data_IF_954847103206
#
_entry.id   IF_954847103206
#
_cell.length_a   1.000
_cell.length_b   1.000
_cell.length_c   1.000
_cell.angle_alpha   90.00
_cell.angle_beta   90.00
_cell.angle_gamma   90.00
#
_symmetry.space_group_name_H-M   'P 1'
#
loop_
_entity.id
_entity.type
_entity.pdbx_description
1 polymer ?
#
# COMPACT_ATOMS: atom_id res chain seq x y z
N UNK A 1 -27.48 -8.40 -8.42
CA UNK A 1 -26.00 -8.73 -8.84
C UNK A 1 -25.71 -9.58 -9.82
N UNK A 2 -24.34 -9.46 -10.64
CA UNK A 2 -24.13 -10.38 -11.75
C UNK A 2 -22.96 -11.40 -10.62
N UNK A 3 -23.03 -12.43 -10.18
CA UNK A 3 -22.00 -13.64 -9.49
C UNK A 3 -21.74 -14.64 -10.53
N UNK A 4 -20.47 -15.18 -11.19
CA UNK A 4 -20.06 -16.03 -11.91
C UNK A 4 -18.96 -16.64 -10.99
N UNK A 5 -19.43 -18.14 -10.61
CA UNK A 5 -18.21 -18.80 -9.65
C UNK A 5 -17.86 -19.66 -10.75
N UNK A 6 -15.89 -19.97 -10.74
CA UNK A 6 -15.56 -20.82 -11.98
C UNK A 6 -14.22 -21.49 -10.94
N UNK A 7 -14.19 -22.68 -11.48
CA UNK A 7 -13.38 -23.30 -10.87
C UNK A 7 -12.24 -24.10 -11.77
N UNK A 8 -10.96 -23.15 -11.54
CA UNK A 8 -9.34 -23.27 -11.99
C UNK A 8 -8.94 -24.51 -11.82
N UNK A 9 -8.47 -25.26 -13.41
CA UNK A 9 -7.49 -26.21 -13.20
C UNK A 9 -6.12 -25.51 -13.41
N UNK A 10 -5.59 -24.64 -12.59
CA UNK A 10 -4.02 -24.39 -12.23
C UNK A 10 -3.56 -25.13 -11.52
N UNK A 11 -2.22 -24.72 -11.44
CA UNK A 11 -1.15 -25.22 -9.92
C UNK A 11 -1.49 -24.01 -9.05
N UNK A 12 -1.84 -24.16 -7.70
CA UNK A 12 -1.69 -22.79 -6.93
C UNK A 12 -0.38 -22.74 -6.72
N UNK A 13 -0.22 -20.65 -6.62
CA UNK A 13 1.12 -20.57 -6.77
C UNK A 13 1.76 -20.61 -5.86
N UNK A 14 1.59 -21.52 -5.01
CA UNK A 14 2.84 -21.78 -4.02
C UNK A 14 3.52 -23.45 -4.18
N UNK A 15 2.59 -23.56 -5.03
CA UNK A 15 3.34 -25.13 -5.43
C UNK A 15 3.82 -25.35 -6.67
N UNK A 16 3.67 -24.01 -7.60
CA UNK A 16 4.67 -23.47 -8.70
C UNK A 16 6.07 -23.73 -8.33
N UNK A 17 7.05 -23.80 -9.45
CA UNK A 17 7.93 -23.19 -8.77
C UNK A 17 9.09 -22.39 -9.07
N UNK A 18 8.56 -21.63 -9.11
CA UNK A 18 9.09 -20.25 -9.12
C UNK A 18 7.89 -19.36 -8.65
N UNK A 19 7.95 -18.21 -7.68
CA UNK A 19 7.25 -17.38 -7.57
C UNK A 19 7.88 -16.04 -7.28
N UNK A 20 8.02 -14.96 -7.09
CA UNK A 20 8.54 -13.85 -7.48
C UNK A 20 7.06 -12.79 -6.85
N UNK A 21 7.62 -12.04 -5.52
CA UNK A 21 7.33 -11.06 -4.82
C UNK A 21 7.88 -9.77 -4.30
N UNK A 22 7.57 -8.77 -4.21
CA UNK A 22 8.36 -7.54 -3.47
C UNK A 22 7.17 -6.80 -3.10
N UNK A 23 7.98 -6.16 -1.84
CA UNK A 23 7.59 -5.33 -0.73
C UNK A 23 8.06 -3.52 -1.08
N UNK A 24 7.37 -2.82 -1.05
CA UNK A 24 8.39 -1.84 -0.64
C UNK A 24 7.33 -0.95 0.62
N UNK A 25 8.09 -0.40 1.38
CA UNK A 25 8.20 -0.60 2.66
C UNK A 25 8.06 0.64 3.09
N UNK A 26 7.74 1.56 4.54
CA UNK A 26 7.22 2.62 5.17
C UNK A 26 7.85 3.97 4.34
N UNK A 27 9.13 3.97 4.49
CA UNK A 27 10.00 5.16 3.79
C UNK A 27 10.26 4.52 2.55
N UNK A 28 9.71 4.08 1.78
CA UNK A 28 10.04 3.91 0.30
C UNK A 28 9.00 4.78 -0.50
N UNK A 29 10.20 5.63 -1.13
CA UNK A 29 9.45 7.03 -1.92
C UNK A 29 7.80 6.62 -2.40
N UNK A 30 7.86 5.72 -3.56
CA UNK A 30 6.34 5.45 -3.72
C UNK A 30 4.65 4.73 -2.36
N UNK A 31 5.59 4.33 -1.38
CA UNK A 31 4.61 3.66 -0.05
C UNK A 31 4.24 5.04 0.58
N UNK A 32 5.70 5.94 0.51
CA UNK A 32 5.23 7.39 1.11
C UNK A 32 4.23 8.35 0.19
N UNK A 33 4.48 7.94 -1.05
CA UNK A 33 3.68 8.66 -1.88
C UNK A 33 2.05 8.15 -1.80
N UNK A 34 2.08 6.90 -1.54
CA UNK A 34 0.70 6.16 -1.49
C UNK A 34 0.02 6.64 -0.03
N UNK A 35 0.55 6.94 0.78
CA UNK A 35 0.69 6.99 2.88
C UNK A 35 -0.14 8.27 2.70
N UNK A 36 0.59 9.08 2.59
CA UNK A 36 0.71 10.41 2.46
C UNK A 36 -0.71 10.92 1.83
N UNK A 37 -0.86 10.52 0.82
CA UNK A 37 -1.78 10.72 -0.30
C UNK A 37 -3.39 10.53 0.43
N UNK A 38 -3.06 8.80 1.27
CA UNK A 38 -4.45 8.55 1.72
C UNK A 38 -4.66 9.25 3.15
N UNK A 39 -3.80 9.58 3.98
CA UNK A 39 -3.78 10.55 4.83
C UNK A 39 -4.30 12.03 4.47
N UNK A 40 -4.24 12.25 3.42
CA UNK A 40 -4.81 13.70 2.99
C UNK A 40 -6.30 13.14 2.81
N UNK A 41 -6.78 12.24 1.93
CA UNK A 41 -8.09 11.39 2.07
C UNK A 41 -8.98 11.50 3.27
N UNK A 42 -8.34 10.94 4.00
CA UNK A 42 -8.59 11.07 5.52
C UNK A 42 -9.02 12.10 6.33
N UNK A 43 -8.21 12.82 6.10
CA UNK A 43 -8.10 14.47 6.63
C UNK A 43 -9.32 15.06 5.82
N UNK A 44 -9.79 15.00 4.57
CA UNK A 44 -10.63 15.39 4.05
C UNK A 44 -11.86 15.12 4.06
N UNK A 45 -11.93 13.57 4.30
CA UNK A 45 -12.83 12.72 4.78
C UNK A 45 -13.56 14.10 5.99
N UNK A 46 -12.73 13.41 7.22
CA UNK A 46 -13.31 14.48 8.32
C UNK A 46 -13.74 15.88 8.11
N UNK A 47 -12.78 16.43 7.25
CA UNK A 47 -13.33 17.83 7.06
C UNK A 47 -14.21 18.10 6.44
N UNK A 48 -14.54 17.25 5.25
CA UNK A 48 -16.36 17.04 4.89
C UNK A 48 -17.21 17.35 5.62
N UNK A 49 -17.09 15.94 6.59
CA UNK A 49 -18.10 15.73 7.79
C UNK A 49 -18.44 16.18 8.47
N UNK A 50 -17.51 16.74 9.03
CA UNK A 50 -17.97 17.98 9.92
C UNK A 50 -18.15 19.73 9.21
N UNK A 51 -18.15 19.69 8.30
CA UNK A 51 -18.42 21.05 7.63
C UNK A 51 -19.56 21.03 6.77
N UNK A 52 -19.55 19.98 6.19
CA UNK A 52 -20.59 19.78 4.96
C UNK A 52 -21.66 18.46 5.29
N UNK A 53 -21.51 18.01 6.63
CA UNK A 53 -22.64 16.62 6.67
C UNK A 53 -22.62 15.29 5.78
N UNK A 54 -21.18 15.68 5.29
CA UNK A 54 -20.99 14.28 4.09
C UNK A 54 -19.97 14.25 3.52
N UNK A 55 -19.31 13.44 2.70
CA UNK A 55 -18.30 13.08 2.11
C UNK A 55 -18.79 14.01 0.45
N UNK A 56 -18.08 14.46 0.09
CA UNK A 56 -18.44 15.76 -1.02
C UNK A 56 -17.18 14.95 -2.26
N UNK A 57 -17.37 15.01 -3.23
CA UNK A 57 -16.23 14.81 -4.33
C UNK A 57 -14.78 15.28 -4.41
N UNK A 58 -14.22 14.59 -4.33
CA UNK A 58 -12.58 14.73 -4.95
C UNK A 58 -11.78 13.40 -5.21
N UNK A 59 -10.84 13.55 -5.93
CA UNK A 59 -9.44 12.42 -5.89
C UNK A 59 -8.13 12.81 -6.32
N UNK A 60 -7.60 12.15 -5.06
CA UNK A 60 -6.34 13.28 -5.30
C UNK A 60 -4.93 12.33 -5.71
N UNK A 61 -5.21 10.81 -6.23
CA UNK A 61 -4.55 9.70 -6.32
C UNK A 61 -3.50 10.21 -7.57
N UNK A 62 -3.41 11.28 -7.83
CA UNK A 62 -2.49 11.96 -8.97
C UNK A 62 -1.39 12.67 -7.80
N UNK A 63 -0.21 12.06 -7.35
CA UNK A 63 0.71 12.45 -6.57
C UNK A 63 2.26 12.36 -7.02
N UNK A 64 2.90 13.11 -6.88
CA UNK A 64 4.56 13.18 -7.08
C UNK A 64 5.28 13.37 -5.87
N UNK A 65 5.89 12.71 -5.40
CA UNK A 65 6.87 12.86 -4.83
C UNK A 65 8.54 12.84 -5.13
N UNK A 66 8.67 14.37 -5.08
CA UNK A 66 10.09 14.65 -6.17
C UNK A 66 10.98 14.55 -4.91
N UNK A 67 12.35 14.02 -5.29
CA UNK A 67 13.15 13.69 -4.09
C UNK A 67 14.03 14.65 -3.87
N UNK A 68 14.37 15.00 -3.00
CA UNK A 68 15.12 16.63 -2.33
C UNK A 68 16.70 16.00 -3.02
N UNK A 69 17.66 16.94 -1.92
CA UNK A 69 18.96 16.85 -2.01
C UNK A 69 19.47 17.09 -0.82
N UNK A 70 20.43 15.80 -0.33
CA UNK A 70 21.40 16.19 0.48
C UNK A 70 23.08 16.33 0.65
N UNK A 71 23.71 16.67 0.94
CA UNK A 71 25.01 16.15 1.24
C UNK A 71 25.31 15.32 2.50
N UNK A 72 25.98 13.62 2.67
CA UNK A 72 26.45 13.26 3.60
C UNK A 72 27.26 12.59 4.17
N UNK A 73 27.92 11.61 4.82
CA UNK A 73 29.10 10.75 5.01
C UNK A 73 28.87 10.37 6.39
N UNK A 74 30.01 9.81 6.97
CA UNK A 74 30.20 9.19 8.03
C UNK A 74 30.01 10.20 9.46
N UNK A 75 28.65 9.80 10.36
CA UNK A 75 28.60 10.84 11.73
C UNK A 75 27.94 12.08 10.75
N UNK A 76 27.84 12.22 9.59
CA UNK A 76 27.26 13.92 9.47
C UNK A 76 26.23 13.65 7.81
N UNK A 77 25.35 14.50 8.04
CA UNK A 77 24.46 14.68 7.30
C UNK A 77 23.93 16.56 7.08
N UNK A 78 24.02 16.69 5.59
CA UNK A 78 22.27 18.21 5.45
C UNK A 78 21.92 18.15 4.50
N UNK A 79 20.45 18.32 4.68
CA UNK A 79 19.49 18.32 3.25
C UNK A 79 20.05 19.93 3.03
N UNK A 80 20.02 19.63 1.64
CA UNK A 80 20.20 20.83 1.06
C UNK A 80 19.27 21.42 0.02
N UNK A 81 18.28 20.52 -0.24
CA UNK A 81 16.85 21.07 -1.14
C UNK A 81 15.87 19.73 -0.33
N UNK A 82 14.61 20.29 0.36
CA UNK A 82 13.62 19.89 0.84
C UNK A 82 12.99 18.52 -0.61
N UNK A 83 12.42 17.44 0.73
CA UNK A 83 11.60 16.76 -0.67
C UNK A 83 10.16 17.64 -1.27
N UNK A 84 9.45 17.44 -1.79
CA UNK A 84 8.55 18.09 -2.05
C UNK A 84 7.03 16.63 -2.90
N UNK A 85 6.43 16.97 -1.78
CA UNK A 85 4.97 16.11 -2.46
C UNK A 85 4.26 17.60 -3.34
N UNK A 86 4.03 16.74 -4.98
CA UNK A 86 3.16 17.99 -5.49
C UNK A 86 1.90 17.01 -5.68
N UNK A 87 1.07 17.50 -5.08
CA UNK A 87 -0.79 16.96 -5.03
C UNK A 87 -1.64 17.73 -6.22
N UNK A 88 -1.65 16.80 -7.03
CA UNK A 88 -2.93 17.29 -7.84
C UNK A 88 -4.29 16.63 -8.25
N UNK A 89 -4.84 17.08 -9.49
CA UNK A 89 -6.33 16.15 -9.48
C UNK A 89 -7.78 17.19 -9.14
N UNK A 90 -8.29 16.55 -8.35
CA UNK A 90 -9.85 17.47 -8.01
C UNK A 90 -10.34 17.22 -6.81
N UNK A 91 -10.86 18.77 -6.06
CA UNK A 91 -11.36 18.44 -4.91
C UNK A 91 -12.40 19.45 -4.48
N UNK A 92 -13.30 19.56 -3.95
CA UNK A 92 -14.64 20.33 -3.74
C UNK A 92 -13.98 21.07 -2.68
N UNK A 93 -13.97 22.63 -3.35
CA UNK A 93 -12.99 23.63 -2.15
C UNK A 93 -14.55 25.04 -1.57
N UNK A 94 -15.99 24.45 -2.21
CA UNK A 94 -16.97 25.33 -1.74
C UNK A 94 -18.38 24.53 -1.90
N UNK A 95 -19.00 24.51 -0.88
CA UNK A 95 -20.05 23.60 -0.56
C UNK A 95 -21.24 24.73 -0.10
N UNK A 96 -22.50 24.92 -0.18
CA UNK A 96 -23.51 25.87 -0.07
C UNK A 96 -23.11 27.03 0.06
N UNK A 97 -22.07 27.89 -1.03
CA UNK A 97 -21.27 29.22 -0.28
C UNK A 97 -20.36 29.28 0.31
N UNK A 98 -20.07 28.29 1.23
CA UNK A 98 -19.10 27.96 2.19
C UNK A 98 -17.82 27.43 2.09
N UNK A 99 -16.67 28.39 1.95
CA UNK A 99 -15.35 28.07 1.53
C UNK A 99 -14.57 27.15 2.40
N UNK A 100 -14.30 25.95 2.16
CA UNK A 100 -14.25 25.03 2.97
C UNK A 100 -12.06 25.00 3.07
N UNK A 101 -11.14 24.67 3.72
CA UNK A 101 -9.84 24.40 4.16
C UNK A 101 -9.51 23.89 3.06
N UNK A 102 -9.53 23.06 1.74
CA UNK A 102 -8.97 21.81 1.33
C UNK A 102 -7.57 21.85 1.70
N UNK A 103 -6.34 23.25 1.37
CA UNK A 103 -5.16 22.84 1.28
C UNK A 103 -4.72 22.80 2.67
N UNK A 104 -4.66 23.87 3.58
CA UNK A 104 -4.72 23.89 4.99
C UNK A 104 -5.20 22.22 5.51
N UNK A 105 -6.36 21.80 4.95
CA UNK A 105 -6.83 20.43 5.60
C UNK A 105 -5.68 19.15 4.63
N UNK A 106 -4.97 19.70 3.35
CA UNK A 106 -3.92 18.55 2.80
C UNK A 106 -2.40 18.69 3.72
N UNK A 107 -2.14 19.70 3.74
CA UNK A 107 -0.79 20.41 4.48
C UNK A 107 -0.70 19.60 5.84
N UNK A 108 -2.11 19.82 6.90
CA UNK A 108 -1.59 19.16 8.31
C UNK A 108 -1.79 17.74 8.13
N UNK A 109 -2.59 17.14 7.21
CA UNK A 109 -2.38 15.57 7.21
C UNK A 109 -1.14 15.21 6.82
N UNK A 110 -0.56 15.54 5.62
CA UNK A 110 0.91 15.41 5.64
C UNK A 110 1.90 15.46 6.62
N UNK A 111 1.72 16.90 7.27
CA UNK A 111 2.57 16.89 8.70
C UNK A 111 2.37 16.26 9.82
N UNK A 112 1.19 15.86 10.14
CA UNK A 112 0.82 14.71 10.91
C UNK A 112 1.66 13.39 10.51
N UNK A 113 1.05 12.77 9.22
CA UNK A 113 1.56 11.67 9.00
C UNK A 113 3.14 11.59 8.82
N UNK A 114 3.77 12.51 8.21
CA UNK A 114 5.21 12.77 8.60
C UNK A 114 5.69 12.64 10.40
N UNK A 115 5.23 12.87 10.90
CA UNK A 115 5.18 13.48 12.54
C UNK A 115 5.71 12.34 12.67
N UNK A 116 4.77 11.43 12.61
CA UNK A 116 4.53 10.28 13.44
C UNK A 116 5.14 8.86 12.55
N UNK A 117 5.20 8.80 11.35
CA UNK A 117 6.20 7.84 10.83
C UNK A 117 7.41 8.09 10.11
N UNK A 118 7.85 9.33 10.24
CA UNK A 118 9.56 9.20 9.61
C UNK A 118 9.99 10.69 10.63
N UNK A 119 10.43 9.81 12.04
CA UNK A 119 11.17 10.60 12.97
C UNK A 119 12.56 11.84 12.55
N UNK A 120 13.10 11.66 11.52
CA UNK A 120 14.08 12.00 11.11
C UNK A 120 13.89 13.16 9.93
N UNK A 121 12.42 13.42 9.56
CA UNK A 121 12.42 14.11 8.51
C UNK A 121 11.32 15.52 9.97
N UNK A 122 11.87 16.80 9.64
CA UNK A 122 10.82 17.83 9.70
C UNK A 122 9.86 18.04 8.87
N UNK A 123 8.23 18.19 9.47
CA UNK A 123 7.31 18.42 8.79
C UNK A 123 7.46 19.84 8.28
N UNK A 124 6.64 20.09 6.96
CA UNK A 124 6.28 21.35 6.53
C UNK A 124 7.68 22.10 6.50
N UNK A 125 9.10 21.55 6.54
CA UNK A 125 10.61 22.20 6.45
C UNK A 125 11.30 21.19 5.19
N UNK A 126 11.30 20.06 5.68
CA UNK A 126 12.40 19.27 5.22
C UNK A 126 11.56 18.15 4.05
N UNK A 127 10.22 18.14 4.36
CA UNK A 127 8.82 18.06 3.67
C UNK A 127 8.31 18.94 3.21
N UNK A 128 7.95 19.57 1.51
CA UNK A 128 6.91 20.32 1.50
C UNK A 128 5.71 19.39 0.99
N UNK A 129 4.66 20.27 0.87
CA UNK A 129 3.24 20.18 0.13
C UNK A 129 3.23 21.15 -0.95
N UNK A 130 2.93 21.08 -2.05
CA UNK A 130 2.84 21.83 -3.38
C UNK A 130 1.45 21.13 -3.65
N UNK A 131 -0.07 22.07 -3.01
CA UNK A 131 -1.11 21.95 -3.87
C UNK A 131 -1.38 22.51 -5.00
N UNK A 132 -2.04 21.56 -5.79
CA UNK A 132 -2.47 21.95 -7.54
C UNK A 132 -3.53 21.52 -7.77
N UNK A 133 -4.67 21.59 -6.45
CA UNK A 133 -6.20 21.11 -6.58
C UNK A 133 -7.07 21.82 -7.46
N UNK A 134 -7.41 21.12 -7.95
CA UNK A 134 -8.99 21.90 -8.65
C UNK A 134 -9.97 21.51 -8.41
N UNK A 135 -11.63 22.66 -8.76
CA UNK A 135 -12.63 21.92 -8.72
C UNK A 135 -12.80 21.01 -9.48
N UNK A 136 -13.83 19.52 -8.97
CA UNK A 136 -14.32 18.37 -10.44
C UNK A 136 -15.04 19.04 -10.68
N UNK A 137 -15.14 18.48 -12.32
CA UNK A 137 -16.10 18.39 -13.25
C UNK A 137 -17.84 18.79 -12.54
N UNK A 138 -18.49 19.51 -12.93
CA UNK A 138 -19.83 19.66 -12.73
C UNK A 138 -20.72 18.41 -12.52
N UNK A 139 -20.84 17.24 -13.61
CA UNK A 139 -21.26 16.55 -14.03
C UNK A 139 -21.16 15.23 -12.53
N UNK A 140 -19.41 14.95 -12.29
CA UNK A 140 -19.54 14.19 -11.19
C UNK A 140 -19.73 14.77 -10.16
N UNK A 141 -20.01 15.96 -9.84
CA UNK A 141 -20.20 16.80 -8.66
C UNK A 141 -21.67 16.53 -8.39
N UNK A 142 -22.26 16.42 -9.21
CA UNK A 142 -23.95 15.79 -9.22
C UNK A 142 -24.37 14.35 -8.56
N UNK A 143 -23.64 13.29 -8.87
CA UNK A 143 -23.65 12.03 -8.17
C UNK A 143 -23.50 12.08 -6.93
N UNK A 144 -22.87 13.43 -6.41
CA UNK A 144 -22.76 13.75 -4.54
C UNK A 144 -23.65 15.07 -4.32
N UNK A 145 -24.44 15.72 -5.22
CA UNK A 145 -25.68 16.35 -4.78
C UNK A 145 -26.81 15.86 -4.69
N UNK A 146 -27.42 14.93 -5.56
CA UNK A 146 -28.27 14.41 -5.60
C UNK A 146 -29.01 13.33 -4.97
N UNK A 147 -28.27 13.02 -3.67
CA UNK A 147 -28.33 11.90 -2.31
C UNK A 147 -29.19 10.60 -3.04
N UNK A 148 -29.12 10.05 -4.07
CA UNK A 148 -29.92 9.04 -4.29
C UNK A 148 -29.61 8.05 -2.95
N UNK A 149 -30.42 7.03 -2.16
CA UNK A 149 -30.19 5.94 -1.50
C UNK A 149 -28.85 5.13 -1.84
N UNK A 150 -28.57 4.97 -2.66
CA UNK A 150 -27.53 4.26 -3.07
C UNK A 150 -26.29 5.05 -4.49
N UNK A 151 -25.05 5.41 -3.91
CA UNK A 151 -24.63 6.13 -5.07
C UNK A 151 -23.67 5.44 -6.18
N UNK A 152 -23.78 5.70 -7.41
CA UNK A 152 -23.41 5.79 -9.04
C UNK A 152 -21.84 5.87 -8.87
N UNK A 153 -21.22 4.84 -9.44
CA UNK A 153 -19.66 4.93 -9.47
C UNK A 153 -18.92 6.35 -10.21
N UNK A 154 -18.17 6.53 -9.64
CA UNK A 154 -17.22 7.45 -10.69
C UNK A 154 -16.78 7.69 -11.97
N UNK A 155 -16.50 6.52 -11.87
CA UNK A 155 -15.73 5.67 -13.04
C UNK A 155 -15.69 4.62 -13.64
N UNK A 156 -15.44 3.70 -14.43
CA UNK A 156 -15.68 2.38 -14.94
C UNK A 156 -14.09 1.39 -14.62
N UNK A 157 -14.07 0.99 -13.72
CA UNK A 157 -12.94 0.48 -12.98
C UNK A 157 -12.92 -0.66 -12.69
N UNK A 158 -12.16 -2.05 -12.70
CA UNK A 158 -11.89 -3.27 -11.86
C UNK A 158 -10.83 -2.93 -11.02
N UNK A 159 -11.22 -4.87 -10.20
CA UNK A 159 -10.10 -4.42 -9.12
C UNK A 159 -10.18 -6.36 -8.79
N UNK A 160 -9.01 -6.33 -8.61
CA UNK A 160 -8.84 -8.27 -8.18
C UNK A 160 -7.83 -8.20 -6.58
N UNK A 161 -8.64 -9.47 -6.00
CA UNK A 161 -8.21 -9.29 -4.45
C UNK A 161 -7.97 -11.17 -4.95
N UNK A 162 -7.24 -11.61 -4.18
CA UNK A 162 -7.19 -12.72 -3.45
C UNK A 162 -6.50 -13.50 -1.98
N UNK A 163 -6.97 -14.48 -1.76
CA UNK A 163 -6.70 -15.44 -0.72
C UNK A 163 -6.47 -16.90 -0.67
N UNK A 164 -5.39 -17.72 0.07
CA UNK A 164 -4.92 -17.03 1.17
C UNK A 164 -3.33 -16.76 0.43
N UNK A 165 -2.67 -15.82 1.34
CA UNK A 165 -1.49 -15.35 1.12
C UNK A 165 -0.35 -16.83 0.95
N UNK A 166 0.61 -16.99 0.17
CA UNK A 166 1.75 -17.91 -0.35
C UNK A 166 2.61 -17.58 1.05
N UNK A 167 3.58 -18.61 1.51
CA UNK A 167 4.22 -18.54 2.55
C UNK A 167 5.13 -17.78 1.95
N UNK A 168 5.71 -17.94 1.04
CA UNK A 168 6.48 -16.39 0.15
C UNK A 168 5.99 -15.26 0.49
N UNK A 169 4.51 -14.87 -0.30
CA UNK A 169 4.03 -13.41 0.13
C UNK A 169 3.80 -12.97 1.57
N UNK A 170 3.95 -14.45 2.42
CA UNK A 170 3.55 -13.74 3.96
C UNK A 170 5.10 -14.22 4.69
N UNK A 171 6.11 -14.60 3.99
CA UNK A 171 7.86 -13.82 4.38
C UNK A 171 8.13 -12.61 4.33
N UNK A 172 7.79 -12.32 2.82
CA UNK A 172 7.97 -10.80 2.43
C UNK A 172 7.43 -9.91 3.03
N UNK A 173 6.03 -9.75 3.65
CA UNK A 173 5.41 -9.07 4.57
C UNK A 173 5.82 -9.19 5.49
N UNK A 174 6.37 -9.99 5.79
CA UNK A 174 6.61 -10.14 7.96
C UNK A 174 8.47 -9.94 7.90
N UNK A 175 8.96 -9.69 6.79
CA UNK A 175 10.58 -9.16 6.92
C UNK A 175 10.21 -8.24 6.93
N UNK A 176 9.44 -7.00 6.09
CA UNK A 176 9.42 -5.45 6.54
C UNK A 176 8.82 -5.05 7.45
N UNK A 177 7.69 -5.68 7.73
CA UNK A 177 6.91 -5.34 9.16
C UNK A 177 7.81 -5.69 10.22
N UNK A 178 8.53 -6.52 10.18
CA UNK A 178 9.73 -6.72 11.55
C UNK A 178 11.06 -5.55 11.37
N UNK A 179 11.71 -5.33 10.01
CA UNK A 179 12.98 -4.41 9.65
C UNK A 179 12.33 -2.29 10.48
N UNK A 180 10.72 -2.51 10.04
CA UNK A 180 9.54 -1.14 10.37
C UNK A 180 9.33 -1.37 11.73
N UNK A 181 9.47 -2.60 12.22
CA UNK A 181 8.81 -2.55 13.87
C UNK A 181 9.48 -1.89 14.67
N UNK A 182 8.70 -1.52 15.99
CA UNK A 182 9.24 -0.49 16.75
C UNK A 182 10.08 -1.38 17.93
N UNK A 183 10.14 -2.62 17.79
CA UNK A 183 10.95 -3.32 18.52
C UNK A 183 12.51 -3.31 17.56
N UNK A 184 12.37 -3.44 16.54
CA UNK A 184 13.75 -3.63 15.86
C UNK A 184 14.51 -2.25 15.70
N UNK A 185 13.62 -1.05 15.41
CA UNK A 185 14.16 0.01 15.65
C UNK A 185 14.61 0.33 17.02
N UNK A 186 13.75 -0.09 17.81
CA UNK A 186 14.97 0.55 19.05
C UNK A 186 15.97 -0.37 19.03
N UNK A 187 16.49 -1.63 18.66
CA UNK A 187 17.61 -2.63 18.80
C UNK A 187 18.65 -1.75 17.33
N UNK A 188 17.85 -1.39 16.54
CA UNK A 188 18.30 -1.17 15.39
C UNK A 188 18.20 0.51 15.15
N UNK A 189 18.61 1.17 16.27
CA UNK A 189 18.12 2.86 15.92
C UNK A 189 18.43 3.63 14.73
N UNK A 190 20.30 2.81 14.63
CA UNK A 190 20.61 3.23 13.19
C UNK A 190 20.22 2.88 11.99
N UNK A 191 18.94 2.51 11.96
CA UNK A 191 18.25 2.19 10.82
C UNK A 191 17.36 3.04 9.92
N UNK A 192 16.74 3.23 8.93
CA UNK A 192 16.37 4.28 8.39
C UNK A 192 14.64 3.57 7.74
N UNK A 193 13.51 3.81 7.63
CA UNK A 193 12.26 3.80 7.53
C UNK A 193 12.21 2.78 5.91
N UNK A 194 12.97 3.31 5.08
CA UNK A 194 13.19 3.02 3.86
C UNK A 194 13.51 1.69 3.79
N UNK A 195 12.68 0.46 3.35
CA UNK A 195 13.03 -1.29 3.52
C UNK A 195 11.95 -1.63 2.40
N UNK A 196 13.03 -1.87 1.41
CA UNK A 196 12.42 -2.49 0.59
C UNK A 196 12.82 -4.41 -0.18
N UNK A 197 12.19 -5.39 -0.15
CA UNK A 197 12.04 -6.74 -0.25
C UNK A 197 11.61 -6.90 -0.94
N UNK A 198 12.64 -8.16 -1.67
CA UNK A 198 12.23 -8.97 -3.07
C UNK A 198 12.86 -9.91 -2.61
N UNK A 199 11.85 -11.34 -2.41
CA UNK A 199 12.01 -12.40 -2.84
C UNK A 199 11.58 -13.06 -4.30
N UNK A 200 12.54 -13.91 -4.40
CA UNK A 200 12.64 -15.01 -5.63
C UNK A 200 12.64 -16.00 -4.64
N UNK A 201 11.63 -16.70 -5.24
CA UNK A 201 11.62 -18.74 -4.65
C UNK A 201 12.10 -19.45 -6.15
N UNK A 202 12.44 -20.63 -5.88
CA UNK A 202 12.85 -21.65 -6.39
C UNK A 202 12.62 -22.66 -5.59
N UNK A 203 11.85 -23.22 -5.90
CA UNK A 203 11.31 -25.08 -5.28
C UNK A 203 11.34 -24.28 -3.76
N UNK A 204 11.91 -25.15 -2.94
CA UNK A 204 11.94 -25.05 -1.41
C UNK A 204 13.07 -23.81 -1.05
N UNK A 205 14.15 -23.08 -1.89
CA UNK A 205 14.85 -22.12 -1.80
C UNK A 205 14.24 -20.43 -1.87
N UNK A 206 14.43 -20.09 -0.75
CA UNK A 206 14.36 -18.48 -1.07
C UNK A 206 14.92 -17.46 -0.74
N UNK A 207 15.49 -16.76 -1.70
CA UNK A 207 16.18 -15.66 -2.54
C UNK A 207 15.28 -14.52 -1.84
N UNK A 208 16.19 -14.00 -0.29
CA UNK A 208 15.41 -12.60 -0.14
C UNK A 208 16.24 -11.66 -0.19
N UNK A 209 16.25 -10.67 -0.97
CA UNK A 209 17.04 -9.10 -1.40
C UNK A 209 16.15 -8.51 -0.45
N UNK A 210 17.06 -7.35 0.41
CA UNK A 210 16.27 -6.45 1.26
C UNK A 210 17.10 -5.40 1.42
N UNK A 211 16.52 -3.92 0.81
CA UNK A 211 17.96 -2.90 0.79
C UNK A 211 17.02 -2.18 1.70
N UNK A 212 18.24 -1.57 2.83
CA UNK A 212 17.48 -0.47 3.69
C UNK A 212 18.37 -0.12 4.48
N UNK A 213 18.22 1.51 4.50
CA UNK A 213 19.66 2.39 4.90
C UNK A 213 20.10 2.12 6.32
N UNK A 214 21.10 2.79 6.05
CA UNK A 214 21.76 3.17 7.63
C UNK A 214 22.15 4.87 7.77
N UNK A 215 21.58 5.28 9.33
CA UNK A 215 21.37 6.77 9.42
C UNK A 215 22.83 6.98 9.12
N UNK A 216 22.95 8.27 8.22
CA UNK A 216 24.62 8.60 8.97
C UNK A 216 24.90 9.12 9.60
N UNK A 217 24.09 10.01 10.27
CA UNK A 217 24.54 10.59 11.76
C UNK A 217 25.16 9.59 12.85
N UNK A 218 24.39 8.34 13.01
CA UNK A 218 24.93 7.22 13.90
C UNK A 218 26.11 6.20 13.17
N UNK A 219 26.38 6.37 11.84
CA UNK A 219 27.34 5.40 11.37
C UNK A 219 28.61 6.73 11.39
N UNK A 220 29.80 6.28 12.31
CA UNK A 220 31.23 6.64 12.26
C UNK A 220 32.42 6.12 11.10
N UNK A 221 32.13 5.43 10.66
CA UNK A 221 32.48 4.82 9.36
C UNK A 221 33.01 3.77 8.78
N UNK A 222 33.16 3.21 7.78
CA UNK A 222 32.83 2.22 6.43
C UNK A 222 32.79 1.09 7.50
N UNK A 223 33.94 0.65 8.49
CA UNK A 223 34.11 -0.98 9.44
C UNK A 223 32.56 -0.67 10.52
N UNK A 224 32.34 0.52 10.60
CA UNK A 224 30.66 0.40 11.68
C UNK A 224 30.05 0.18 11.05
N UNK A 225 29.69 0.38 9.53
CA UNK A 225 28.51 0.38 8.64
C UNK A 225 28.21 -1.24 8.42
N UNK A 226 29.43 -1.82 8.19
CA UNK A 226 29.82 -2.90 7.55
C UNK A 226 29.58 -3.96 8.83
N UNK A 227 29.72 -4.09 10.13
CA UNK A 227 29.31 -4.40 11.11
C UNK A 227 27.86 -3.99 11.66
N UNK A 228 27.38 -2.97 11.70
CA UNK A 228 25.71 -2.69 11.66
C UNK A 228 25.22 -3.99 11.12
N UNK A 229 25.43 -3.62 9.29
CA UNK A 229 25.22 -4.79 8.62
C UNK A 229 24.89 -6.01 8.84
N UNK A 230 26.22 -6.94 9.12
CA UNK A 230 26.62 -8.34 9.70
C UNK A 230 25.50 -8.07 10.84
N UNK A 231 25.63 -7.65 12.00
CA UNK A 231 24.13 -7.37 13.05
C UNK A 231 23.02 -7.53 12.73
N UNK A 232 22.43 -7.22 11.52
CA UNK A 232 21.21 -6.96 11.03
C UNK A 232 20.79 -8.06 10.56
N UNK A 233 21.56 -8.67 9.60
CA UNK A 233 21.72 -9.89 8.59
C UNK A 233 21.12 -11.22 9.70
N UNK A 234 22.35 -11.12 10.74
CA UNK A 234 21.91 -11.90 12.05
C UNK A 234 20.81 -12.02 12.56
N UNK A 235 20.30 -10.67 12.87
CA UNK A 235 19.03 -10.66 13.18
C UNK A 235 17.78 -11.02 12.47
N UNK A 236 18.14 -11.43 10.93
CA UNK A 236 16.52 -11.55 10.45
C UNK A 236 16.95 -12.99 10.19
N UNK A 237 17.96 -13.63 9.88
CA UNK A 237 18.48 -15.40 9.78
C UNK A 237 17.73 -15.63 11.33
N UNK A 238 18.11 -15.58 12.07
CA UNK A 238 17.44 -15.62 13.81
C UNK A 238 15.89 -15.91 13.49
N UNK A 239 15.48 -14.35 13.20
CA UNK A 239 13.75 -13.96 13.56
C UNK A 239 13.33 -14.95 12.57
N UNK A 240 13.90 -15.56 11.23
CA UNK A 240 13.35 -16.17 10.29
C UNK A 240 13.97 -17.74 10.31
N UNK A 241 14.64 -17.67 11.11
CA UNK A 241 15.36 -19.46 11.09
C UNK A 241 14.38 -20.48 10.63
N UNK A 242 12.90 -20.71 11.73
CA UNK A 242 11.97 -21.69 11.42
C UNK A 242 11.22 -21.61 10.00
N UNK A 243 11.31 -20.78 9.17
CA UNK A 243 10.66 -20.48 7.98
C UNK A 243 10.65 -21.77 6.71
N UNK A 244 9.30 -21.78 6.66
CA UNK A 244 9.54 -23.52 5.58
C UNK A 244 10.25 -23.85 4.40
N UNK A 245 11.28 -22.50 4.46
CA UNK A 245 12.32 -22.42 3.24
C UNK A 245 14.02 -22.76 3.58
N UNK A 246 15.12 -23.02 3.06
CA UNK A 246 16.21 -22.33 3.02
C UNK A 246 16.01 -20.86 2.36
N UNK A 247 16.67 -20.01 3.45
CA UNK A 247 16.55 -18.84 2.84
C UNK A 247 18.04 -18.02 2.75
N UNK A 248 17.96 -17.55 1.70
CA UNK A 248 19.40 -17.29 0.86
C UNK A 248 19.24 -15.28 1.44
N UNK A 249 20.22 -14.69 1.94
CA UNK A 249 19.83 -13.26 2.60
C UNK A 249 20.77 -12.94 1.44
N UNK A 250 20.55 -11.29 0.96
CA UNK A 250 21.42 -10.68 0.30
C UNK A 250 20.53 -9.00 1.45
N UNK A 251 21.73 -8.16 2.16
CA UNK A 251 21.12 -7.41 2.57
C UNK A 251 22.25 -5.80 1.77
N UNK A 252 21.70 -4.72 1.24
CA UNK A 252 22.30 -3.77 1.05
C UNK A 252 23.14 -4.33 -0.48
N UNK A 253 22.86 -4.86 -1.88
CA UNK A 253 23.50 -6.01 -2.55
C UNK A 253 24.59 -4.94 -3.13
N UNK A 254 24.27 -3.57 -3.12
CA UNK A 254 25.19 -2.62 -4.17
C UNK A 254 26.06 -2.26 -2.93
N UNK A 255 26.51 -2.98 -2.12
CA UNK A 255 27.69 -2.00 -0.90
C UNK A 255 28.78 -2.83 -1.56
N UNK A 256 30.15 -2.11 -1.49
CA UNK A 256 31.31 -2.65 -2.02
C UNK A 256 32.39 -1.94 -0.85
N UNK A 257 32.72 -2.66 -0.24
CA UNK A 257 33.97 -2.29 0.88
C UNK A 257 35.60 -1.78 0.38
N UNK A 258 35.98 -0.97 1.16
CA UNK A 258 36.95 -0.15 0.55
C UNK A 258 36.50 0.79 -0.37
N UNK A 259 35.24 0.86 -0.44
CA UNK A 259 35.19 2.84 -1.43
C UNK A 259 34.31 3.86 -0.80
N UNK A 260 34.61 3.89 0.72
CA UNK A 260 34.28 4.79 1.70
C UNK A 260 32.49 5.30 1.34
N UNK A 261 31.89 6.11 1.21
CA UNK A 261 30.90 6.72 1.45
C UNK A 261 30.44 6.18 0.15
N UNK A 262 30.73 6.18 -1.29
CA UNK A 262 30.29 5.07 -2.34
C UNK A 262 30.32 3.74 -2.40
N UNK A 263 30.53 3.08 -1.36
CA UNK A 263 30.25 2.26 -0.98
C UNK A 263 29.35 1.29 -0.42
N UNK A 264 28.61 2.12 0.57
CA UNK A 264 27.79 2.29 1.48
C UNK A 264 26.18 2.84 1.33
N UNK A 265 25.07 2.12 1.31
CA UNK A 265 23.67 2.72 2.05
C UNK A 265 23.84 3.44 3.22
N UNK A 266 24.18 4.63 3.00
CA UNK A 266 23.72 5.74 3.70
C UNK A 266 22.11 6.41 3.69
N UNK A 267 21.96 7.05 4.62
CA UNK A 267 20.83 7.93 4.62
C UNK A 267 20.95 9.00 5.77
N UNK A 268 20.50 10.21 5.38
CA UNK A 268 20.48 11.05 6.91
C UNK A 268 19.12 11.30 7.24
N UNK A 269 17.72 11.21 6.69
CA UNK A 269 16.35 11.04 7.21
C UNK A 269 15.75 9.94 7.60
N UNK A 270 16.42 8.53 6.55
CA UNK A 270 16.01 6.82 6.62
C UNK A 270 15.09 7.45 5.11
N UNK A 271 14.59 7.45 4.65
CA UNK A 271 14.56 7.67 2.96
C UNK A 271 15.16 7.81 2.03
N UNK A 272 15.42 6.97 1.27
CA UNK A 272 15.91 6.94 -0.15
C UNK A 272 15.42 8.46 -0.74
N UNK A 273 13.95 9.54 -0.55
CA UNK A 273 13.49 10.30 -0.73
C UNK A 273 14.18 11.71 -0.99
N UNK A 274 15.17 11.34 0.05
CA UNK A 274 15.87 12.65 0.24
C UNK A 274 16.97 13.02 -0.39
N UNK A 275 17.50 12.11 -1.76
CA UNK A 275 18.45 12.61 -2.21
C UNK A 275 18.90 11.71 -3.61
N UNK A 276 17.91 10.43 -3.66
CA UNK A 276 18.24 9.28 -4.48
C UNK A 276 16.77 9.12 -5.01
N UNK A 277 15.36 8.94 -5.54
CA UNK A 277 14.49 8.44 -6.08
C UNK A 277 13.49 9.54 -5.73
N UNK A 278 12.54 9.59 -6.43
CA UNK A 278 11.54 9.57 -6.77
C UNK A 278 10.28 8.87 -6.50
N UNK A 279 9.05 9.49 -6.00
CA UNK A 279 7.91 8.77 -5.35
C UNK A 279 6.69 8.83 -6.33
N UNK A 280 5.82 7.79 -6.83
CA UNK A 280 4.57 7.85 -7.31
C UNK A 280 3.59 7.30 -6.72
N UNK A 281 2.02 7.81 -6.78
CA UNK A 281 0.99 7.33 -5.90
C UNK A 281 0.72 6.22 -6.99
N UNK A 282 0.36 4.71 -6.72
CA UNK A 282 0.01 3.88 -7.42
C UNK A 282 0.97 2.95 -7.81
N UNK A 283 2.21 3.06 -7.61
CA UNK A 283 3.87 2.64 -7.84
C UNK A 283 4.20 1.85 -7.01
N UNK A 284 3.43 1.52 -6.14
CA UNK A 284 3.79 0.85 -4.97
C UNK A 284 3.37 -0.74 -4.75
N UNK A 285 3.06 -1.18 -3.44
CA UNK A 285 2.21 -2.48 -3.32
C UNK A 285 0.78 -2.29 -4.06
N UNK A 286 -0.12 -3.27 -4.41
CA UNK A 286 -1.20 -3.24 -3.98
C UNK A 286 -1.96 -3.02 -2.47
N UNK A 287 -3.05 -3.22 -2.17
CA UNK A 287 -3.69 -3.05 -1.08
C UNK A 287 -3.76 -3.94 -0.20
N UNK A 288 -3.19 -4.74 -0.66
CA UNK A 288 -2.48 -6.66 0.34
C UNK A 288 -1.49 -6.38 0.78
N UNK A 289 -0.63 -4.60 0.38
CA UNK A 289 0.79 -4.60 1.06
C UNK A 289 1.87 -5.37 0.08
N UNK A 290 1.65 -5.57 -1.24
CA UNK A 290 2.54 -6.85 -1.77
C UNK A 290 2.24 -6.52 -3.56
N UNK A 291 3.79 -6.71 -3.63
CA UNK A 291 3.16 -6.38 -5.52
C UNK A 291 3.55 -7.91 -5.62
N UNK A 292 3.10 -8.91 -6.03
CA UNK A 292 3.05 -10.07 -6.40
C UNK A 292 2.78 -10.96 -7.60
N UNK A 293 3.79 -11.13 -8.04
CA UNK A 293 3.71 -11.11 -10.03
C UNK A 293 3.12 -12.33 -10.26
N UNK A 294 2.93 -13.52 -9.67
CA UNK A 294 2.18 -14.30 -9.66
C UNK A 294 0.55 -14.60 -9.75
N UNK A 295 0.21 -13.47 -9.25
CA UNK A 295 -1.24 -13.11 -8.95
C UNK A 295 -1.92 -12.16 -10.15
N UNK A 296 -2.98 -12.67 -10.44
CA UNK A 296 -3.94 -11.39 -11.14
C UNK A 296 -3.80 -10.08 -10.07
N UNK A 297 -3.29 -8.95 -10.56
CA UNK A 297 -3.24 -7.50 -10.13
C UNK A 297 -4.44 -6.64 -11.20
N UNK A 298 -4.84 -5.85 -10.40
CA UNK A 298 -5.46 -4.87 -10.92
C UNK A 298 -4.18 -3.29 -11.01
N UNK A 299 -5.00 -2.29 -11.88
CA UNK A 299 -4.32 -1.28 -12.13
C UNK A 299 -4.36 0.04 -11.01
N UNK A 300 -5.27 -0.11 -10.93
CA UNK A 300 -6.23 1.07 -9.95
C UNK A 300 -4.90 0.95 -9.00
N UNK A 301 -4.77 2.44 -8.29
CA UNK A 301 -4.24 3.30 -7.35
C UNK A 301 -5.38 3.34 -6.45
N UNK A 302 -5.73 2.71 -5.04
CA UNK A 302 -6.58 2.73 -4.27
C UNK A 302 -6.13 4.23 -3.42
N UNK A 303 -5.52 4.26 -3.03
CA UNK A 303 -4.66 5.23 -2.08
C UNK A 303 -5.20 6.72 -2.77
N UNK A 304 -5.99 7.77 -1.94
CA UNK A 304 -6.71 9.30 -2.27
C UNK A 304 -7.98 9.43 -3.11
N UNK A 305 -8.21 7.88 -3.52
CA UNK A 305 -9.36 8.04 -4.09
C UNK A 305 -10.41 7.91 -3.13
N UNK A 306 -11.71 8.92 -3.61
CA UNK A 306 -13.16 8.59 -2.60
C UNK A 306 -13.31 7.57 -2.14
N UNK A 307 -13.61 7.45 -0.85
CA UNK A 307 -14.20 5.74 -0.34
C UNK A 307 -15.81 5.77 -0.62
N UNK A 308 -16.27 6.26 -1.15
CA UNK A 308 -18.19 6.22 -1.08
C UNK A 308 -18.13 5.89 -2.73
N UNK A 309 -17.69 6.43 -4.15
CA UNK A 309 -18.18 6.46 -5.08
C UNK A 309 -16.96 5.93 -6.24
N UNK A 310 -15.88 6.13 -5.60
CA UNK A 310 -14.65 5.51 -6.36
C UNK A 310 -14.56 4.10 -6.41
N UNK A 311 -14.94 3.08 -7.38
CA UNK A 311 -14.89 1.63 -7.36
C UNK A 311 -13.57 1.07 -7.41
N UNK A 312 -12.46 2.33 -8.09
CA UNK A 312 -10.99 1.62 -8.13
C UNK A 312 -10.53 1.24 -6.48
N UNK A 313 -11.16 2.29 -5.52
CA UNK A 313 -10.52 2.43 -4.02
C UNK A 313 -11.61 1.22 -3.41
N UNK A 314 -12.55 1.09 -3.73
CA UNK A 314 -13.88 0.54 -2.98
C UNK A 314 -14.11 -1.04 -3.29
N UNK A 315 -13.44 -1.54 -4.77
CA UNK A 315 -13.34 -2.78 -4.95
C UNK A 315 -11.73 -3.41 -4.67
N UNK A 316 -11.07 -2.48 -4.77
CA UNK A 316 -9.62 -3.15 -4.48
C UNK A 316 -9.72 -3.68 -3.55
N UNK A 317 -10.30 -2.92 -2.09
CA UNK A 317 -10.21 -3.64 -1.03
C UNK A 317 -10.99 -4.38 -0.55
N UNK A 318 -11.90 -4.14 -1.59
CA UNK A 318 -13.64 -5.68 -1.08
C UNK A 318 -13.17 -7.12 -1.56
N UNK A 319 -12.46 -6.65 -3.00
CA UNK A 319 -12.33 -7.82 -3.59
C UNK A 319 -11.33 -9.32 -2.66
N UNK A 320 -9.91 -8.08 -2.05
CA UNK A 320 -9.29 -8.89 -1.21
C UNK A 320 -10.07 -9.59 0.17
N UNK A 321 -10.93 -8.54 0.34
CA UNK A 321 -12.02 -8.99 1.97
C UNK A 321 -12.77 -10.12 1.57
N UNK A 322 -13.46 -10.26 0.46
CA UNK A 322 -14.36 -11.04 0.34
C UNK A 322 -12.97 -12.60 -0.16
N UNK A 323 -12.15 -12.33 -0.88
CA UNK A 323 -11.45 -13.74 -0.88
C UNK A 323 -10.97 -14.46 0.52
N UNK A 324 -10.38 -13.28 1.13
CA UNK A 324 -9.90 -13.46 2.55
C UNK A 324 -11.49 -13.98 3.19
N UNK A 325 -12.72 -14.10 3.61
CA UNK A 325 -13.64 -14.41 3.92
C UNK A 325 -14.29 -15.63 3.63
N UNK A 326 -14.49 -16.36 2.21
CA UNK A 326 -14.76 -17.22 1.31
C UNK A 326 -13.40 -18.18 1.76
N UNK A 327 -12.44 -17.41 1.94
CA UNK A 327 -11.57 -18.93 2.49
C UNK A 327 -11.58 -19.39 3.52
N UNK A 328 -12.05 -18.19 4.06
CA UNK A 328 -12.37 -18.78 6.16
C UNK A 328 -13.77 -19.67 6.13
N UNK A 329 -14.39 -19.30 5.14
CA UNK A 329 -15.44 -20.37 5.33
C UNK A 329 -15.21 -21.17 4.64
N UNK A 330 -14.72 -21.50 3.44
CA UNK A 330 -14.17 -22.64 2.67
C UNK A 330 -12.54 -23.23 3.10
N UNK A 331 -12.33 -23.31 4.18
CA UNK A 331 -10.72 -23.26 4.08
C UNK A 331 -9.91 -24.34 3.78
N UNK A 332 -11.24 -25.31 2.81
CA UNK A 332 -10.49 -26.52 1.80
C UNK A 332 -10.18 -26.06 0.46
N UNK A 333 -10.36 -24.96 0.24
CA UNK A 333 -10.10 -24.36 -1.07
C UNK A 333 -8.23 -23.95 -0.79
N UNK A 334 -7.95 -24.50 -2.26
CA UNK A 334 -6.48 -23.99 -2.02
C UNK A 334 -5.93 -22.67 -2.13
N UNK A 335 -6.77 -21.99 -3.28
CA UNK A 335 -6.80 -20.56 -3.90
C UNK A 335 -7.93 -20.15 -4.18
N UNK A 336 -8.50 -18.78 -3.92
CA UNK A 336 -9.60 -17.75 -4.19
C UNK A 336 -9.18 -16.83 -4.59
N UNK A 337 -9.43 -16.35 -5.78
CA UNK A 337 -9.48 -14.83 -6.63
C UNK A 337 -10.92 -14.39 -6.94
N UNK A 338 -10.93 -13.20 -6.88
CA UNK A 338 -12.33 -12.65 -6.48
C UNK A 338 -11.82 -11.23 -7.59
N UNK A 339 -12.43 -11.16 -8.40
CA UNK A 339 -12.97 -9.52 -9.39
C UNK A 339 -14.27 -9.10 -9.18
N UNK A 340 -13.98 -7.55 -9.42
CA UNK A 340 -15.12 -6.99 -9.24
C UNK A 340 -14.64 -5.73 -10.24
N UNK A 341 -16.38 -5.27 -11.00
CA UNK A 341 -15.81 -4.09 -11.84
C UNK A 341 -17.48 -3.53 -11.83
N UNK A 342 -17.27 -1.96 -12.43
CA UNK A 342 -18.76 -1.72 -12.70
C UNK A 342 -18.35 -0.37 -13.55
N UNK A 343 -19.62 -0.20 -14.66
CA UNK A 343 -19.95 1.25 -15.52
C UNK A 343 -19.90 2.35 -14.54
N UNK A 344 -19.21 3.59 -15.11
CA UNK A 344 -19.49 4.49 -13.93
C UNK A 344 -21.32 5.06 -14.35
N UNK A 345 -21.59 5.36 -13.54
CA UNK A 345 -22.86 5.53 -13.33
C UNK A 345 -24.08 4.58 -12.24
N UNK A 346 -23.00 3.26 -12.83
CA UNK A 346 -24.21 1.88 -12.20
C UNK A 346 -23.86 2.03 -10.56
N UNK A 347 -24.63 1.03 -9.82
CA UNK A 347 -24.69 1.19 -8.12
C UNK A 347 -23.05 0.46 -7.68
N UNK A 348 -22.74 1.03 -7.07
CA UNK A 348 -21.11 0.67 -6.20
C UNK A 348 -21.48 -0.26 -5.40
N UNK A 349 -22.59 -1.11 -4.86
CA UNK A 349 -22.93 -2.14 -4.18
C UNK A 349 -23.96 -3.25 -5.30
N UNK A 350 -23.81 -2.69 -6.80
CA UNK A 350 -24.07 -4.02 -7.79
C UNK A 350 -23.04 -4.46 -8.84
N UNK A 351 -22.01 -4.87 -7.98
CA UNK A 351 -20.85 -5.08 -9.14
C UNK A 351 -21.00 -6.06 -9.85
N UNK A 352 -20.49 -5.93 -10.98
CA UNK A 352 -19.81 -7.54 -11.56
C UNK A 352 -18.98 -8.17 -10.77
N UNK A 353 -19.25 -9.88 -10.34
CA UNK A 353 -18.91 -10.28 -9.62
C UNK A 353 -18.06 -11.65 -10.29
N UNK A 354 -16.54 -11.69 -10.57
CA UNK A 354 -16.39 -13.22 -10.61
C UNK A 354 -15.49 -14.11 -10.00
N UNK A 355 -15.80 -14.91 -9.25
CA UNK A 355 -14.79 -15.26 -8.01
C UNK A 355 -14.48 -16.51 -8.78
N UNK A 356 -13.25 -17.03 -8.74
CA UNK A 356 -12.74 -18.03 -9.14
C UNK A 356 -11.83 -18.97 -7.92
N UNK A 357 -12.17 -20.20 -8.36
CA UNK A 357 -11.43 -21.11 -7.02
C UNK A 357 -10.69 -22.09 -7.46
N UNK A 358 -9.43 -22.32 -6.92
CA UNK A 358 -8.58 -23.59 -6.98
C UNK A 358 -9.05 -24.44 -5.91
N UNK A 359 -9.42 -26.12 -6.57
CA UNK A 359 -10.25 -26.68 -5.47
C UNK A 359 -9.22 -27.80 -5.23
N UNK A 360 -9.25 -28.74 -4.20
CA UNK A 360 -8.33 -29.87 -4.07
C UNK A 360 -8.67 -30.68 -4.43
N UNK A 361 -8.28 -31.86 -4.77
CA UNK A 361 -8.39 -33.51 -5.69
C UNK A 361 -9.65 -33.84 -4.29
N UNK A 362 -10.76 -34.37 -5.13
CA UNK A 362 -12.31 -35.11 -4.82
C UNK A 362 -13.22 -33.69 -4.36
N UNK A 363 -12.99 -32.44 -4.29
CA UNK A 363 -13.84 -31.11 -4.33
C UNK A 363 -14.65 -30.81 -5.43
N UNK A 364 -15.25 -30.78 -5.48
CA UNK A 364 -16.80 -30.13 -6.56
C UNK A 364 -16.89 -28.99 -6.63
N UNK A 365 -17.23 -27.82 -7.72
CA UNK A 365 -17.36 -26.84 -7.96
C UNK A 365 -18.93 -26.11 -6.93
N UNK A 366 -19.54 -27.40 -7.14
CA UNK A 366 -21.00 -27.45 -6.77
C UNK A 366 -21.29 -27.50 -4.68
N UNK A 367 -19.87 -28.05 -4.26
CA UNK A 367 -19.26 -28.08 -2.64
C UNK A 367 -19.20 -26.50 -2.22
N UNK A 368 -18.77 -25.58 -2.68
CA UNK A 368 -18.46 -24.31 -2.67
C UNK A 368 -19.46 -23.58 -3.13
N UNK A 369 -20.02 -23.16 -4.46
CA UNK A 369 -20.28 -22.63 -4.98
C UNK A 369 -21.90 -21.76 -4.46
N UNK A 370 -22.37 -22.25 -3.35
CA UNK A 370 -23.61 -21.58 -2.32
C UNK A 370 -23.11 -21.10 -1.57
N UNK A 371 -21.96 -21.36 -0.70
CA UNK A 371 -20.86 -20.99 0.16
C UNK A 371 -20.90 -19.22 -0.01
N UNK A 372 -19.72 -19.45 -1.22
CA UNK A 372 -19.17 -18.70 -2.03
C UNK A 372 -20.50 -17.09 -2.05
N UNK A 373 -21.54 -17.60 -3.03
CA UNK A 373 -22.83 -16.80 -3.06
C UNK A 373 -23.29 -15.89 -1.82
N UNK A 374 -23.08 -16.73 -0.49
CA UNK A 374 -23.96 -16.29 0.76
C UNK A 374 -22.86 -14.78 1.31
N UNK A 375 -21.41 -16.03 1.07
CA UNK A 375 -20.48 -14.69 1.41
C UNK A 375 -20.34 -13.41 0.35
N UNK A 376 -20.38 -13.32 -0.85
CA UNK A 376 -20.68 -12.02 -1.67
C UNK A 376 -21.77 -11.77 -0.91
N UNK A 377 -22.98 -12.20 -1.26
CA UNK A 377 -24.38 -11.31 -0.81
C UNK A 377 -24.34 -10.88 0.36
N UNK A 378 -23.58 -11.70 1.37
CA UNK A 378 -23.59 -10.60 3.24
C UNK A 378 -22.58 -9.21 2.94
N UNK A 379 -22.01 -9.53 2.22
CA UNK A 379 -20.75 -8.45 2.30
C UNK A 379 -21.43 -7.11 1.27
N UNK A 380 -21.70 -7.53 0.01
CA UNK A 380 -22.47 -6.79 -0.96
C UNK A 380 -23.55 -5.77 0.48
N UNK A 381 -24.34 -6.49 0.94
CA UNK A 381 -25.65 -5.68 1.68
C UNK A 381 -24.88 -5.02 2.76
N UNK A 382 -23.71 -4.83 3.20
CA UNK A 382 -22.80 -4.00 3.96
C UNK A 382 -22.05 -3.22 3.76
N UNK A 383 -22.13 -2.96 2.14
CA UNK A 383 -21.45 -2.00 1.65
C UNK A 383 -21.74 -0.53 2.39
N UNK A 384 -22.85 0.18 2.51
CA UNK A 384 -22.16 1.50 3.24
C UNK A 384 -21.46 1.24 4.83
N UNK A 385 -21.82 0.49 5.57
CA UNK A 385 -21.02 0.23 7.01
C UNK A 385 -19.40 -0.02 6.17
N UNK A 386 -18.90 -0.63 4.84
CA UNK A 386 -17.90 -0.71 4.42
C UNK A 386 -17.62 0.42 3.77
N UNK A 387 -18.00 1.03 3.32
CA UNK A 387 -18.07 2.57 3.12
C UNK A 387 -17.54 3.38 3.84
N UNK A 388 -18.05 3.07 5.56
CA UNK A 388 -18.05 3.84 6.95
C UNK A 388 -16.53 3.93 7.14
N UNK A 389 -16.25 2.32 6.92
CA UNK A 389 -15.03 1.57 7.53
C UNK A 389 -13.70 2.71 6.56
N UNK A 390 -14.10 2.35 5.69
CA UNK A 390 -13.35 3.26 4.59
C UNK A 390 -12.49 4.53 4.80
N UNK A 391 -14.02 5.29 4.67
CA UNK A 391 -13.86 6.66 5.31
C UNK A 391 -13.21 7.15 6.56
N UNK A 392 -13.36 6.16 7.43
CA UNK A 392 -12.34 6.25 8.81
C UNK A 392 -10.85 5.77 8.64
N UNK A 393 -10.76 5.14 7.33
CA UNK A 393 -9.28 4.36 7.17
C UNK A 393 -9.30 2.99 8.09
N UNK A 394 -9.77 2.29 8.50
CA UNK A 394 -10.01 1.19 9.32
C UNK A 394 -9.43 0.03 8.07
N UNK A 395 -8.69 0.16 6.82
CA UNK A 395 -8.51 -0.69 6.17
C UNK A 395 -7.32 -0.21 5.64
N UNK A 396 -6.25 -1.31 5.11
CA UNK A 396 -5.27 -0.70 4.33
C UNK A 396 -5.05 -0.60 3.05
N UNK A 397 -4.54 0.26 2.31
CA UNK A 397 -5.08 0.29 1.00
C UNK A 397 -3.21 0.56 -0.03
N UNK A 398 -2.39 0.63 0.69
CA UNK A 398 -0.94 -0.02 0.00
C UNK A 398 0.06 -0.82 1.42
#
# INVERSE_FOLDING_TARGET
MTLVVEALSETPVARRRIELVERKGLGHPDTLSDSLVEAISLGLNRMYRERAGSICHYNIDKALLVAGQCAKGFGWGELTQPIELILGDRATFTVNGMRLPVEETARLAVDEWVAAHLPHVRPGKDLKTRIALAPGSEELRRIFKDGPAVLGSNDTAGASGYAPLSPTEAIVLAVERFLNSAEFKRRFHDTGQDVKVLGIRRDDTLALTVAMPFLCSEIGSESAYFRRKAEALAALAERFRDAPFSIEWGLNCLDRPGRGTEGVYLSLTGTSAEDADSGQVGRGNRVNGLIAFSRPTGGEAAPGKNPVAHVGKIYSVLSHRLARLIHARCPGLLEVYVHLAARIGEPVDHPWTGVQVILPPGMGLADVEGTIGDVVEAELQRMPEFQAELIRGEHPVC
#
